data_IF_185968947073
#
_entry.id   IF_185968947073
#
_cell.length_a   1.000
_cell.length_b   1.000
_cell.length_c   1.000
_cell.angle_alpha   90.00
_cell.angle_beta   90.00
_cell.angle_gamma   90.00
#
_symmetry.space_group_name_H-M   'P 1'
#
loop_
_entity.id
_entity.type
_entity.pdbx_description
1 polymer ?
#
# COMPACT_ATOMS: atom_id res chain seq x y z
N UNK A 1 -13.12 -23.19 -42.66
CA UNK A 1 -13.31 -23.60 -40.94
C UNK A 1 -11.89 -23.15 -40.61
N UNK A 2 -11.01 -21.97 -40.40
CA UNK A 2 -9.97 -21.51 -39.45
C UNK A 2 -9.63 -20.23 -39.19
N UNK A 3 -10.73 -20.29 -37.64
CA UNK A 3 -10.54 -19.06 -36.67
C UNK A 3 -10.37 -19.56 -35.61
N UNK A 4 -8.87 -20.50 -35.08
CA UNK A 4 -8.65 -20.61 -34.01
C UNK A 4 -7.23 -20.27 -33.99
N UNK A 5 -6.63 -19.72 -35.06
CA UNK A 5 -5.29 -19.34 -35.24
C UNK A 5 -4.78 -17.60 -34.57
N UNK A 6 -6.01 -16.65 -34.18
CA UNK A 6 -6.49 -16.05 -33.39
C UNK A 6 -6.68 -15.53 -31.91
N UNK A 7 -5.82 -16.67 -31.19
CA UNK A 7 -6.10 -16.65 -30.14
C UNK A 7 -5.22 -15.96 -29.04
N UNK A 8 -4.35 -15.08 -29.74
CA UNK A 8 -3.05 -14.36 -29.05
C UNK A 8 -2.73 -13.36 -29.82
N UNK A 9 -3.19 -12.23 -29.79
CA UNK A 9 -2.49 -10.96 -30.62
C UNK A 9 -1.17 -10.92 -30.03
N UNK A 10 -0.17 -11.57 -29.41
CA UNK A 10 1.06 -11.76 -28.41
C UNK A 10 0.40 -11.55 -26.98
N UNK A 11 -0.77 -11.46 -26.84
CA UNK A 11 -0.73 -11.07 -25.66
C UNK A 11 -0.42 -12.21 -24.30
N UNK A 12 -0.99 -13.71 -24.82
CA UNK A 12 -0.34 -14.54 -24.46
C UNK A 12 1.00 -14.86 -23.83
N UNK A 13 1.90 -14.90 -25.35
CA UNK A 13 3.00 -14.97 -24.88
C UNK A 13 3.87 -13.36 -24.85
N UNK A 14 3.61 -12.42 -24.82
CA UNK A 14 4.12 -11.84 -23.76
C UNK A 14 4.14 -11.65 -22.56
N UNK A 15 2.73 -12.48 -22.40
CA UNK A 15 2.65 -12.30 -20.47
C UNK A 15 2.92 -13.37 -19.78
N UNK A 16 2.66 -15.04 -20.59
CA UNK A 16 3.27 -16.03 -20.22
C UNK A 16 4.86 -16.24 -19.21
N UNK A 17 5.76 -16.07 -20.11
CA UNK A 17 7.52 -16.20 -19.76
C UNK A 17 8.01 -15.86 -18.47
N UNK A 18 7.47 -14.33 -18.07
CA UNK A 18 7.92 -13.99 -16.74
C UNK A 18 7.17 -14.35 -16.36
N UNK A 19 5.62 -14.81 -15.91
CA UNK A 19 4.40 -14.72 -15.01
C UNK A 19 5.03 -16.47 -14.47
N UNK A 20 5.44 -17.65 -15.06
CA UNK A 20 5.78 -18.74 -14.59
C UNK A 20 6.55 -18.97 -13.32
N UNK A 21 7.62 -17.63 -13.66
CA UNK A 21 8.46 -17.84 -12.53
C UNK A 21 7.89 -16.94 -11.23
N UNK A 22 6.88 -16.18 -11.43
CA UNK A 22 6.02 -15.29 -10.53
C UNK A 22 5.41 -16.03 -9.21
N UNK A 23 5.09 -17.22 -9.34
CA UNK A 23 4.38 -18.13 -8.14
C UNK A 23 4.73 -18.40 -7.09
N UNK A 24 5.99 -18.07 -6.91
CA UNK A 24 6.67 -18.78 -5.81
C UNK A 24 7.13 -17.51 -5.20
N UNK A 25 7.20 -16.07 -5.32
CA UNK A 25 7.86 -15.34 -4.30
C UNK A 25 7.45 -13.57 -4.54
N UNK A 26 6.46 -13.68 -3.53
CA UNK A 26 5.60 -11.88 -3.87
C UNK A 26 6.48 -11.02 -4.57
N UNK A 27 8.33 -10.24 -3.72
CA UNK A 27 8.55 -9.69 -3.64
C UNK A 27 8.95 -9.48 -5.13
N UNK A 28 10.00 -10.95 -5.78
CA UNK A 28 10.36 -10.68 -6.99
C UNK A 28 9.61 -10.83 -8.37
N UNK A 29 8.29 -10.95 -8.12
CA UNK A 29 7.34 -10.79 -9.07
C UNK A 29 6.78 -9.72 -9.34
N UNK A 30 7.18 -8.81 -8.59
CA UNK A 30 6.86 -7.56 -8.77
C UNK A 30 7.77 -6.39 -10.31
N UNK A 31 8.83 -6.76 -9.66
CA UNK A 31 9.82 -6.57 -10.84
C UNK A 31 9.73 -6.90 -12.14
N UNK A 32 10.06 -8.05 -12.47
CA UNK A 32 9.72 -8.67 -13.87
C UNK A 32 8.41 -8.17 -14.73
N UNK A 33 7.78 -8.72 -13.97
CA UNK A 33 6.13 -7.97 -14.33
C UNK A 33 6.12 -6.40 -14.69
N UNK A 34 6.83 -5.77 -13.84
CA UNK A 34 7.18 -4.29 -14.47
C UNK A 34 7.33 -3.79 -15.95
N UNK A 35 8.28 -4.53 -16.06
CA UNK A 35 9.10 -4.35 -17.16
C UNK A 35 8.28 -4.98 -18.40
N UNK A 36 7.07 -6.22 -18.37
CA UNK A 36 6.18 -6.29 -19.01
C UNK A 36 5.27 -5.94 -19.15
N UNK A 37 4.36 -5.45 -17.94
CA UNK A 37 3.31 -4.65 -18.28
C UNK A 37 3.34 -3.40 -18.35
N UNK A 38 4.69 -2.46 -18.20
CA UNK A 38 4.72 -0.90 -19.05
C UNK A 38 4.43 -1.25 -20.30
N UNK A 39 5.55 -2.34 -20.47
CA UNK A 39 5.24 -2.05 -22.17
C UNK A 39 4.20 -2.31 -22.70
N UNK A 40 3.90 -3.23 -22.32
CA UNK A 40 2.15 -3.38 -23.32
C UNK A 40 1.38 -2.65 -22.25
N UNK A 41 1.05 -2.07 -21.75
CA UNK A 41 0.28 -0.71 -21.75
C UNK A 41 0.85 0.34 -22.98
N UNK A 42 2.20 0.45 -22.80
CA UNK A 42 2.53 0.94 -23.95
C UNK A 42 1.89 0.97 -25.28
N UNK A 43 2.18 -0.53 -25.65
CA UNK A 43 2.21 -0.64 -27.23
C UNK A 43 0.63 -0.76 -27.15
N UNK A 44 0.04 -1.40 -26.52
CA UNK A 44 -1.32 -1.88 -26.46
C UNK A 44 -2.77 -0.60 -25.54
N UNK A 45 -2.37 -0.15 -24.70
CA UNK A 45 -3.01 0.77 -23.99
C UNK A 45 -3.93 -0.18 -22.76
N UNK A 46 -4.55 0.87 -22.13
CA UNK A 46 -5.87 0.23 -21.17
C UNK A 46 -7.04 -0.07 -21.67
N UNK A 47 -7.33 -0.18 -22.89
CA UNK A 47 -8.77 -0.89 -23.78
C UNK A 47 -8.67 -2.17 -23.45
N UNK A 48 -7.16 -2.59 -23.63
CA UNK A 48 -7.21 -4.43 -23.91
C UNK A 48 -7.05 -5.24 -22.58
N UNK A 49 -7.52 -4.15 -21.49
CA UNK A 49 -7.08 -5.07 -20.41
C UNK A 49 -8.80 -5.41 -19.96
N UNK A 50 -9.81 -5.59 -20.24
CA UNK A 50 -10.71 -6.33 -20.05
C UNK A 50 -10.30 -7.78 -21.09
N UNK A 51 -10.30 -7.60 -22.00
CA UNK A 51 -9.87 -8.79 -22.60
C UNK A 51 -8.69 -9.72 -22.28
N UNK A 52 -8.02 -9.24 -21.91
CA UNK A 52 -6.44 -9.82 -20.84
C UNK A 52 -7.57 -10.21 -19.74
N UNK A 53 -8.02 -9.77 -18.82
CA UNK A 53 -8.69 -10.14 -17.70
C UNK A 53 -9.92 -11.49 -17.85
N UNK A 54 -10.29 -11.34 -19.27
CA UNK A 54 -11.37 -12.74 -19.29
C UNK A 54 -10.54 -13.77 -19.81
N UNK A 55 -9.41 -13.28 -20.45
CA UNK A 55 -8.42 -14.73 -20.79
C UNK A 55 -7.56 -15.33 -19.70
N UNK A 56 -7.35 -14.23 -18.88
CA UNK A 56 -6.13 -14.53 -17.89
C UNK A 56 -6.99 -14.29 -16.41
N UNK A 57 -8.09 -14.73 -15.90
CA UNK A 57 -8.53 -14.23 -14.86
C UNK A 57 -7.72 -14.18 -13.26
N UNK A 58 -6.50 -14.56 -13.11
CA UNK A 58 -5.40 -14.38 -12.62
C UNK A 58 -4.75 -13.33 -12.32
N UNK A 59 -4.44 -12.77 -13.61
CA UNK A 59 -4.33 -11.43 -13.40
C UNK A 59 -5.12 -10.16 -12.78
N UNK A 60 -6.64 -10.45 -12.42
CA UNK A 60 -7.32 -9.92 -11.60
C UNK A 60 -6.99 -9.94 -10.33
N UNK A 61 -6.09 -10.48 -9.64
CA UNK A 61 -5.12 -10.25 -8.19
C UNK A 61 -3.79 -9.71 -8.00
N UNK A 62 -3.35 -10.00 -9.88
CA UNK A 62 -1.85 -8.90 -9.45
C UNK A 62 -2.11 -7.68 -9.85
N UNK A 63 -3.02 -7.51 -11.29
CA UNK A 63 -3.36 -6.02 -11.08
C UNK A 63 -3.66 -5.26 -10.62
N UNK A 64 -4.40 -5.17 -9.14
CA UNK A 64 -3.99 -4.48 -8.06
C UNK A 64 -3.04 -4.22 -7.34
N UNK A 65 -2.18 -5.28 -7.37
CA UNK A 65 -1.06 -5.17 -6.37
C UNK A 65 0.51 -4.55 -7.36
N UNK A 66 0.14 -4.90 -8.77
CA UNK A 66 0.91 -4.42 -9.78
C UNK A 66 0.90 -2.84 -9.63
N UNK A 67 -0.63 -1.69 -9.72
CA UNK A 67 -1.04 -0.74 -9.88
C UNK A 67 -0.74 0.08 -8.42
N UNK A 68 -0.86 -0.85 -7.18
CA UNK A 68 -0.17 -0.20 -5.89
C UNK A 68 1.14 -0.15 -5.83
N UNK A 69 1.99 -0.90 -6.48
CA UNK A 69 3.19 -0.68 -6.60
C UNK A 69 3.78 0.00 -7.88
N UNK A 70 3.72 0.40 -8.62
CA UNK A 70 3.92 1.19 -9.74
C UNK A 70 3.15 2.45 -9.13
N UNK A 71 1.79 3.41 -9.14
CA UNK A 71 1.60 4.41 -8.87
C UNK A 71 0.24 4.18 -9.96
N UNK A 72 0.04 3.50 -10.73
CA UNK A 72 -0.91 3.44 -11.75
C UNK A 72 -2.00 3.67 -11.28
N UNK A 73 -2.88 5.02 -10.82
CA UNK A 73 -4.19 4.87 -10.59
C UNK A 73 -5.53 4.67 -11.46
N UNK A 74 -5.12 4.25 -12.64
CA UNK A 74 -6.32 3.75 -13.60
C UNK A 74 -6.46 2.84 -13.89
N UNK A 75 -5.00 1.84 -13.10
CA UNK A 75 -5.66 0.30 -12.74
C UNK A 75 -6.51 -0.16 -11.92
N UNK A 76 -6.73 1.20 -10.96
CA UNK A 76 -7.08 0.71 -9.89
C UNK A 76 -8.72 0.74 -9.53
N UNK A 77 -9.20 2.04 -11.01
CA UNK A 77 -10.58 2.13 -11.09
C UNK A 77 -11.43 0.81 -11.50
N UNK A 78 -10.69 -0.42 -11.72
CA UNK A 78 -11.48 -1.57 -12.15
C UNK A 78 -12.13 -2.43 -10.82
N UNK A 79 -13.30 -3.04 -10.64
CA UNK A 79 -13.65 -3.76 -9.47
C UNK A 79 -13.10 -4.77 -9.03
N UNK A 80 -11.78 -4.48 -8.20
CA UNK A 80 -10.96 -5.18 -7.68
C UNK A 80 -11.49 -5.74 -6.53
N UNK A 81 -10.67 -6.88 -6.11
CA UNK A 81 -11.09 -7.93 -4.99
C UNK A 81 -10.69 -7.09 -3.45
N UNK A 82 -10.96 -6.99 -2.78
CA UNK A 82 -10.04 -6.03 -1.72
C UNK A 82 -9.63 -7.16 -0.81
N UNK A 83 -8.30 -6.75 -1.11
CA UNK A 83 -6.66 -7.49 -0.54
C UNK A 83 -6.28 -7.09 0.49
N UNK A 84 -6.02 -7.51 1.03
CA UNK A 84 -5.09 -6.99 2.82
C UNK A 84 -3.81 -6.89 2.26
N UNK A 85 -3.50 -6.07 1.17
CA UNK A 85 -1.99 -5.39 1.44
C UNK A 85 -1.85 -4.78 0.14
N UNK A 86 -2.47 -3.76 -0.74
CA UNK A 86 -2.42 -2.55 -1.19
C UNK A 86 -2.35 -1.66 -0.76
N UNK A 87 -2.87 -1.30 0.52
CA UNK A 87 -2.49 -0.05 1.29
C UNK A 87 -1.01 0.38 1.80
N UNK A 88 -0.56 -1.23 1.95
CA UNK A 88 1.13 -1.55 2.54
C UNK A 88 2.22 -1.23 1.46
N UNK A 89 1.63 -2.04 0.27
CA UNK A 89 2.51 -1.32 -0.96
C UNK A 89 2.31 0.05 -1.09
N UNK A 90 1.00 0.52 -1.20
CA UNK A 90 1.29 2.36 -1.51
C UNK A 90 2.40 3.11 -0.28
N UNK A 91 2.14 2.71 1.03
CA UNK A 91 2.73 2.71 1.83
C UNK A 91 4.69 3.13 1.38
N UNK A 92 4.99 1.50 1.39
CA UNK A 92 6.29 1.46 1.22
C UNK A 92 6.63 2.17 -0.23
N UNK A 93 5.90 2.32 -1.10
CA UNK A 93 6.22 2.80 -2.37
C UNK A 93 6.11 4.39 -1.98
N UNK A 94 5.81 5.47 -1.80
CA UNK A 94 5.14 6.55 -1.39
C UNK A 94 4.38 7.01 -2.04
N UNK A 95 3.47 6.46 -2.79
CA UNK A 95 2.40 6.57 -3.47
C UNK A 95 1.11 7.06 -2.82
N UNK A 96 1.34 8.16 -2.42
CA UNK A 96 0.25 8.96 -1.78
C UNK A 96 -1.08 9.21 -2.41
N UNK A 97 -1.27 9.32 -3.63
CA UNK A 97 -2.58 9.17 -4.20
C UNK A 97 -3.20 7.93 -4.16
N UNK A 98 -2.13 6.47 -4.92
CA UNK A 98 -2.71 5.78 -4.20
C UNK A 98 -3.42 5.19 -3.00
N UNK A 99 -2.84 5.65 -1.72
CA UNK A 99 -3.25 5.10 -0.92
C UNK A 99 -4.51 6.26 -0.37
N UNK A 100 -4.34 7.66 -0.83
CA UNK A 100 -5.85 8.32 -0.64
C UNK A 100 -7.20 7.81 -1.81
N UNK A 101 -6.67 6.90 -2.70
CA UNK A 101 -7.60 6.64 -3.32
C UNK A 101 -8.16 5.20 -2.83
N UNK A 102 -7.31 4.01 -2.53
CA UNK A 102 -7.65 3.16 -1.56
C UNK A 102 -8.73 2.79 -0.72
N UNK A 103 -8.01 4.50 0.81
CA UNK A 103 -8.64 4.63 1.64
C UNK A 103 -10.22 5.48 1.46
N UNK A 104 -10.37 6.17 0.09
CA UNK A 104 -11.92 6.55 -0.47
C UNK A 104 -12.75 5.24 -0.84
N UNK A 105 -11.72 4.36 -0.94
CA UNK A 105 -12.43 3.33 -1.38
C UNK A 105 -13.12 2.21 -0.92
N UNK A 106 -12.73 2.47 1.02
CA UNK A 106 -13.42 2.18 2.01
C UNK A 106 -11.89 0.66 2.37
N UNK A 107 -11.03 0.79 1.77
CA UNK A 107 -9.47 -0.43 2.22
C UNK A 107 -9.67 0.14 3.43
N UNK A 108 -9.48 -0.67 4.58
CA UNK A 108 -9.27 -0.28 5.94
C UNK A 108 -8.49 -1.43 6.22
N UNK A 109 -6.96 -1.46 5.79
CA UNK A 109 -6.31 -2.08 6.20
C UNK A 109 -5.92 -1.96 7.61
N UNK A 110 -5.61 -3.29 8.73
CA UNK A 110 -4.60 -2.77 9.78
C UNK A 110 -3.36 -2.73 9.63
N UNK A 111 -3.26 -1.18 9.29
CA UNK A 111 -2.51 -0.86 9.73
C UNK A 111 -1.35 -1.09 10.68
N UNK A 112 -0.08 -1.76 10.61
CA UNK A 112 0.85 -1.58 11.54
C UNK A 112 1.68 -0.56 11.78
N UNK A 113 2.31 -0.39 13.06
CA UNK A 113 2.89 1.05 13.60
C UNK A 113 4.17 0.79 12.86
N UNK A 114 4.68 -0.88 12.08
CA UNK A 114 5.80 -0.91 11.52
C UNK A 114 6.21 0.11 10.08
N UNK A 115 4.58 0.43 9.42
CA UNK A 115 4.58 1.08 8.41
C UNK A 115 4.75 2.84 8.79
N UNK A 116 4.14 2.77 10.02
CA UNK A 116 4.46 4.54 10.10
C UNK A 116 5.73 4.55 10.98
N UNK A 117 6.78 3.92 11.34
CA UNK A 117 8.20 3.89 11.75
C UNK A 117 9.01 3.44 10.06
N UNK A 118 8.29 3.32 9.15
CA UNK A 118 9.50 2.49 7.78
C UNK A 118 8.94 4.14 7.21
N UNK A 119 7.80 4.76 7.61
CA UNK A 119 8.06 5.95 6.45
C UNK A 119 8.53 7.37 6.90
N UNK A 120 8.73 7.12 8.05
CA UNK A 120 9.29 8.14 9.28
C UNK A 120 10.78 7.64 8.84
N UNK A 121 11.24 6.17 8.82
CA UNK A 121 12.77 6.68 8.56
C UNK A 121 13.61 7.00 7.17
N UNK A 122 12.57 7.27 6.53
CA UNK A 122 12.08 7.23 4.50
C UNK A 122 12.17 8.68 4.48
N UNK A 123 12.00 9.57 5.66
CA UNK A 123 11.19 11.02 5.47
C UNK A 123 10.20 11.30 4.88
N UNK A 124 9.21 10.31 4.61
CA UNK A 124 7.96 10.55 3.69
C UNK A 124 6.84 11.45 4.57
N UNK A 125 6.88 12.47 4.96
CA UNK A 125 6.26 13.11 5.89
C UNK A 125 4.28 13.15 5.02
N UNK A 126 4.26 13.48 3.85
CA UNK A 126 2.78 13.06 3.49
C UNK A 126 2.60 11.88 3.95
N UNK A 127 2.87 10.56 3.71
CA UNK A 127 2.76 9.43 4.36
C UNK A 127 2.59 9.41 5.42
N UNK A 128 3.11 9.99 6.41
CA UNK A 128 3.37 9.89 7.95
C UNK A 128 2.02 10.78 8.37
N UNK A 129 1.50 11.93 7.28
CA UNK A 129 0.53 12.63 7.51
C UNK A 129 -0.95 11.92 7.51
N UNK A 130 -0.84 11.51 6.10
CA UNK A 130 -2.16 10.46 6.15
C UNK A 130 -2.15 9.45 6.98
N UNK A 131 -1.37 8.60 7.03
CA UNK A 131 -1.46 7.50 8.22
C UNK A 131 -2.08 7.45 9.75
N UNK A 132 -1.17 8.98 9.88
CA UNK A 132 -1.75 10.06 11.54
C UNK A 132 -3.95 10.40 10.96
N UNK A 133 -3.60 10.72 10.10
CA UNK A 133 -4.80 11.43 10.42
C UNK A 133 -6.10 9.99 10.54
N UNK A 134 -5.69 9.03 9.46
CA UNK A 134 -6.62 7.82 9.27
C UNK A 134 -6.54 6.39 10.12
N UNK A 135 -5.14 6.61 10.78
CA UNK A 135 -4.99 5.21 12.09
C UNK A 135 -4.20 5.62 13.03
N UNK A 136 -4.18 7.36 13.46
CA UNK A 136 -3.33 7.62 14.99
C UNK A 136 -4.16 6.77 15.30
N UNK A 137 -5.51 6.92 16.13
CA UNK A 137 -6.33 6.07 16.87
C UNK A 137 -6.22 4.30 17.34
N UNK A 138 -5.06 3.92 16.50
CA UNK A 138 -4.23 2.22 16.36
C UNK A 138 -2.96 2.52 16.73
N UNK A 139 -2.19 3.56 17.26
CA UNK A 139 -0.39 3.54 17.35
C UNK A 139 -0.66 3.21 18.84
N UNK A 140 0.27 2.26 19.11
CA UNK A 140 0.36 1.38 20.11
C UNK A 140 0.74 1.61 21.00
N UNK A 141 1.74 1.08 22.03
CA UNK A 141 2.35 1.22 23.62
C UNK A 141 3.86 1.91 23.74
N UNK A 142 3.90 2.86 25.01
CA UNK A 142 5.00 3.36 24.95
C UNK A 142 5.94 3.10 24.26
N UNK A 143 6.71 1.87 24.26
CA UNK A 143 8.32 1.50 23.27
C UNK A 143 7.85 1.91 22.16
N UNK A 144 7.14 1.65 21.40
CA UNK A 144 6.16 2.33 20.04
C UNK A 144 6.39 4.42 19.87
N UNK A 145 6.02 4.76 20.59
CA UNK A 145 6.55 6.15 21.02
C UNK A 145 7.95 6.26 20.99
N UNK A 146 8.45 5.72 21.80
CA UNK A 146 10.28 5.77 21.76
C UNK A 146 10.91 5.81 20.43
N UNK A 147 10.54 4.92 19.78
CA UNK A 147 10.93 4.74 18.65
C UNK A 147 10.31 5.44 17.27
N UNK A 148 9.15 5.88 17.31
CA UNK A 148 9.28 6.75 16.36
C UNK A 148 9.66 8.09 16.79
N UNK A 149 10.25 8.76 18.09
CA UNK A 149 10.31 9.77 18.47
C UNK A 149 11.89 9.71 17.74
N UNK A 150 12.86 8.64 18.33
CA UNK A 150 13.99 8.78 17.95
C UNK A 150 14.60 8.33 16.69
N UNK A 151 13.71 8.13 15.78
CA UNK A 151 13.83 7.55 13.77
C UNK A 151 13.53 8.80 13.53
N UNK A 152 12.35 9.41 13.52
CA UNK A 152 12.41 10.57 13.57
C UNK A 152 13.50 12.00 13.66
N UNK A 153 14.15 12.01 14.70
CA UNK A 153 15.36 13.09 14.76
C UNK A 153 16.36 12.23 13.84
N UNK A 154 16.43 10.94 13.87
CA UNK A 154 17.63 10.22 12.85
C UNK A 154 17.73 10.56 11.49
N UNK A 155 16.72 10.99 11.26
CA UNK A 155 16.07 11.46 9.22
C UNK A 155 16.77 12.75 9.29
N UNK A 156 16.75 13.91 9.95
CA UNK A 156 17.38 14.86 10.16
C UNK A 156 16.83 15.76 9.61
N UNK A 157 15.21 15.13 9.05
CA UNK A 157 14.32 16.13 8.13
C UNK A 157 13.19 17.07 9.34
N UNK A 158 13.68 18.06 9.37
CA UNK A 158 13.28 19.31 9.94
C UNK A 158 11.71 19.26 10.26
N UNK A 159 10.93 19.36 9.32
CA UNK A 159 9.96 19.02 9.27
C UNK A 159 8.97 18.09 9.80
N UNK A 160 9.44 16.73 9.55
CA UNK A 160 9.10 15.66 10.10
C UNK A 160 9.26 15.58 11.72
N UNK A 161 10.54 15.93 12.29
CA UNK A 161 10.69 16.12 13.82
C UNK A 161 10.09 17.23 14.23
N UNK A 162 9.52 18.12 13.43
CA UNK A 162 8.65 18.99 14.14
C UNK A 162 7.37 18.34 14.37
N UNK A 163 6.73 18.02 13.07
CA UNK A 163 5.33 17.32 12.81
C UNK A 163 5.49 16.16 14.09
N UNK A 164 6.24 15.29 14.09
CA UNK A 164 6.38 14.40 15.21
C UNK A 164 6.00 14.19 16.62
N UNK A 165 7.07 15.50 16.90
CA UNK A 165 7.28 16.10 18.49
C UNK A 165 5.93 16.96 18.67
N UNK A 166 5.33 17.91 17.57
CA UNK A 166 4.04 18.89 17.93
C UNK A 166 3.08 18.19 17.72
N UNK A 167 2.82 17.13 16.90
CA UNK A 167 1.42 16.24 16.53
C UNK A 167 1.62 15.04 17.49
N UNK A 168 2.21 14.58 16.85
CA UNK A 168 1.97 13.17 17.13
C UNK A 168 2.01 12.66 18.83
N UNK A 169 3.18 13.19 19.12
CA UNK A 169 3.56 12.74 20.65
C UNK A 169 2.80 13.30 21.28
N UNK A 170 2.07 14.56 21.65
CA UNK A 170 0.95 15.00 22.42
C UNK A 170 -0.41 14.21 22.23
N UNK A 171 -1.17 13.77 21.13
CA UNK A 171 -2.06 13.08 21.20
C UNK A 171 -1.84 11.40 21.55
N UNK A 172 -0.73 11.30 21.20
CA UNK A 172 0.05 9.46 21.68
C UNK A 172 -0.51 9.93 23.26
N UNK A 173 0.81 10.69 23.90
CA UNK A 173 0.46 10.92 25.62
C UNK A 173 -0.74 10.96 26.09
N UNK A 174 -1.76 11.56 25.78
CA UNK A 174 -3.20 11.91 26.26
C UNK A 174 -3.79 10.65 26.11
N UNK A 175 -3.67 9.78 24.76
CA UNK A 175 -4.36 8.70 25.15
C UNK A 175 -3.77 7.09 26.08
N UNK A 176 -2.80 7.29 25.96
CA UNK A 176 -2.20 6.68 26.89
C UNK A 176 -2.52 7.31 28.44
N UNK A 177 -2.40 8.27 29.05
CA UNK A 177 -3.42 8.89 30.30
C UNK A 177 -4.75 8.30 30.21
N UNK A 178 -5.22 8.89 28.87
CA UNK A 178 -6.66 8.03 28.89
C UNK A 178 -7.14 6.70 29.51
N UNK A 179 -6.51 5.84 28.83
CA UNK A 179 -6.23 4.57 28.95
C UNK A 179 -5.83 3.96 30.17
N UNK A 180 -4.78 4.61 31.02
CA UNK A 180 -4.73 4.52 32.45
C UNK A 180 -5.43 5.03 33.64
N UNK A 181 -6.62 6.04 33.44
CA UNK A 181 -7.68 6.26 34.18
C UNK A 181 -9.01 5.16 34.22
N UNK A 182 -8.84 4.62 32.72
CA UNK A 182 -9.98 4.00 32.20
C UNK A 182 -9.92 2.49 32.82
N UNK A 183 -8.59 2.03 33.40
CA UNK A 183 -8.60 0.79 33.84
C UNK A 183 -9.10 0.94 35.71
N UNK A 184 -8.34 1.93 35.96
CA UNK A 184 -9.22 2.11 37.48
C UNK A 184 -10.73 1.95 37.68
N UNK A 185 -11.69 2.22 36.72
CA UNK A 185 -13.44 2.42 37.37
C UNK A 185 -13.60 1.58 36.83
N UNK A 186 -13.18 0.08 37.00
CA UNK A 186 -14.03 -1.47 36.96
C UNK A 186 -13.45 -2.35 38.10
N UNK A 187 -13.29 -1.45 38.91
CA UNK A 187 -12.91 -2.49 40.14
C UNK A 187 -13.00 -2.17 41.54
N UNK A 188 -14.18 -1.12 41.60
CA UNK A 188 -15.01 -0.85 42.44
C UNK A 188 -16.95 -1.15 42.16
N UNK A 189 -16.92 -2.42 42.01
CA UNK A 189 -18.47 -2.86 41.94
C UNK A 189 -17.92 -4.45 42.98
#
# INVERSE_FOLDING_TARGET
MAATASYQNGLFFSLMPPMSNCVRRRNQVVHSFDSVMSTWIADYGLHRLPKALECLPFLREIIPQYAAWSGHLMLLEWPLPRRHCLVAIAIERNHLDVLELLLNCGYRETIRIDKMLLAIQRGRLPIVRCLHEQFGHVLGSAEDFTQLTRDAIATRYVELVDYTLDVIVPLLRERFLNLSHGAITLDEM
#
